data_IF_705323045584
#
_entry.id   IF_705323045584
#
_cell.length_a   1.000
_cell.length_b   1.000
_cell.length_c   1.000
_cell.angle_alpha   90.00
_cell.angle_beta   90.00
_cell.angle_gamma   90.00
#
_symmetry.space_group_name_H-M   'P 1'
#
loop_
_entity.id
_entity.type
_entity.pdbx_description
1 polymer ?
#
# COMPACT_ATOMS: atom_id res chain seq x y z
N UNK A 1 12.95 13.36 6.01
CA UNK A 1 11.44 12.76 5.13
C UNK A 1 10.62 12.37 5.81
N UNK A 2 9.61 12.93 5.58
CA UNK A 2 8.64 11.52 6.36
C UNK A 2 8.28 10.37 5.60
N UNK A 3 8.12 8.64 6.26
CA UNK A 3 8.09 7.86 5.21
C UNK A 3 6.44 7.99 5.18
N UNK A 4 6.09 7.86 4.57
CA UNK A 4 4.44 7.94 4.21
C UNK A 4 4.29 6.23 4.67
N UNK A 5 3.29 6.22 5.41
CA UNK A 5 3.18 4.71 6.31
C UNK A 5 1.97 4.06 5.09
N UNK A 6 2.27 2.76 5.37
CA UNK A 6 1.32 1.95 4.65
C UNK A 6 -0.31 1.98 5.15
N UNK A 7 -0.24 2.21 6.66
CA UNK A 7 -1.25 2.50 7.22
C UNK A 7 -1.18 3.30 8.64
N UNK A 8 -1.86 4.54 8.58
CA UNK A 8 -1.84 5.30 9.73
C UNK A 8 -3.56 5.45 10.43
N UNK A 9 -3.25 4.80 11.20
CA UNK A 9 -4.65 4.85 12.63
C UNK A 9 -4.25 5.87 13.31
N UNK A 10 -5.78 6.53 14.11
CA UNK A 10 -5.86 7.36 15.43
C UNK A 10 -6.30 5.97 16.53
N UNK A 11 -6.02 5.93 17.97
CA UNK A 11 -6.15 5.30 18.80
C UNK A 11 -6.73 6.19 19.21
N UNK A 12 -8.00 6.27 20.45
CA UNK A 12 -8.72 7.23 21.49
C UNK A 12 -9.13 6.36 22.76
N UNK A 13 -8.51 6.81 23.80
CA UNK A 13 -9.29 5.94 24.93
C UNK A 13 -11.05 6.76 24.72
N UNK A 14 -11.96 5.74 25.21
CA UNK A 14 -13.38 6.45 25.53
C UNK A 14 -13.88 6.73 26.66
N UNK A 15 -13.19 4.98 27.25
CA UNK A 15 -13.39 5.03 28.63
C UNK A 15 -12.42 4.05 29.22
N UNK A 16 -12.37 3.91 30.65
CA UNK A 16 -11.09 3.64 31.09
C UNK A 16 -10.87 1.67 30.45
N UNK A 17 -9.55 1.74 29.68
CA UNK A 17 -9.24 0.19 29.02
C UNK A 17 -10.14 0.27 28.09
N UNK A 18 -11.04 0.90 27.38
CA UNK A 18 -11.68 1.14 26.24
C UNK A 18 -11.52 1.76 25.28
N UNK A 19 -11.30 1.66 24.06
CA UNK A 19 -10.02 2.07 22.92
C UNK A 19 -11.28 2.28 21.49
N UNK A 20 -11.49 3.57 20.85
CA UNK A 20 -12.16 3.78 19.53
C UNK A 20 -10.94 3.83 18.87
N UNK A 21 -10.93 2.97 17.87
CA UNK A 21 -9.87 3.25 16.87
C UNK A 21 -10.42 4.01 15.11
N UNK A 22 -9.81 4.58 14.49
CA UNK A 22 -10.26 4.68 13.01
C UNK A 22 -8.67 4.85 12.23
N UNK A 23 -9.02 4.18 10.55
CA UNK A 23 -8.09 4.52 9.97
C UNK A 23 -7.91 5.95 9.38
N UNK A 24 -6.61 6.64 9.37
CA UNK A 24 -6.64 7.69 8.94
C UNK A 24 -6.08 7.78 7.78
N UNK A 25 -5.32 7.01 7.13
CA UNK A 25 -4.58 6.81 5.92
C UNK A 25 -4.12 5.64 5.58
N UNK A 26 -4.62 5.09 4.27
CA UNK A 26 -4.05 4.04 3.62
C UNK A 26 -3.69 3.66 2.78
N UNK A 27 -2.32 3.56 2.73
CA UNK A 27 -1.49 3.35 1.12
C UNK A 27 -1.42 1.89 0.79
N UNK A 28 -2.28 1.15 1.22
CA UNK A 28 -2.30 -0.19 0.76
C UNK A 28 -4.01 -0.34 -0.49
N UNK A 29 -3.25 -1.27 -0.96
CA UNK A 29 -4.42 -1.91 -2.12
C UNK A 29 -5.81 -1.92 -1.46
N UNK A 30 -6.57 -0.97 -1.39
CA UNK A 30 -8.17 -1.48 -1.26
C UNK A 30 -9.18 -0.07 -1.55
N UNK A 31 -9.53 -0.76 -2.61
CA UNK A 31 -11.30 -0.56 -2.86
C UNK A 31 -11.78 -2.03 -3.03
N UNK A 32 -12.46 -2.28 -1.52
CA UNK A 32 -13.21 -3.27 -1.49
C UNK A 32 -12.78 -4.70 -1.72
N UNK A 33 -11.90 -4.68 -1.40
CA UNK A 33 -10.85 -6.07 -1.41
C UNK A 33 -10.73 -6.40 0.58
N UNK A 34 -10.93 -7.83 0.32
CA UNK A 34 -10.13 -8.80 1.60
C UNK A 34 -8.44 -8.95 0.83
N UNK A 35 -7.73 -8.21 1.84
CA UNK A 35 -5.95 -7.96 1.68
C UNK A 35 -5.85 -9.23 2.66
N UNK A 36 -4.93 -10.19 2.02
CA UNK A 36 -4.29 -11.28 2.85
C UNK A 36 -3.08 -11.42 2.62
N UNK A 37 -1.88 -11.39 3.69
CA UNK A 37 -0.52 -11.52 3.68
C UNK A 37 -0.44 -12.50 4.32
N UNK A 38 -0.13 -13.75 3.75
CA UNK A 38 0.46 -15.13 4.34
C UNK A 38 1.32 -15.72 5.19
N UNK A 39 2.24 -14.73 5.19
CA UNK A 39 3.80 -14.12 5.89
C UNK A 39 3.46 -13.89 7.05
N UNK A 40 2.75 -12.80 7.40
CA UNK A 40 1.84 -12.04 8.44
C UNK A 40 1.06 -13.09 8.85
N UNK A 41 -0.03 -13.81 8.17
CA UNK A 41 -0.75 -14.01 8.69
C UNK A 41 -1.77 -13.25 9.21
N UNK A 42 -1.91 -12.30 8.23
CA UNK A 42 -2.91 -10.94 8.90
C UNK A 42 -3.97 -11.15 7.52
N UNK A 43 -5.34 -10.72 7.67
CA UNK A 43 -6.48 -10.12 6.67
C UNK A 43 -7.07 -8.69 7.00
N UNK A 44 -6.85 -8.17 6.24
CA UNK A 44 -7.15 -6.81 6.38
C UNK A 44 -9.00 -6.51 5.31
N UNK A 45 -9.53 -6.71 5.92
CA UNK A 45 -11.22 -6.04 5.36
C UNK A 45 -11.86 -4.79 5.13
N UNK A 46 -11.78 -4.21 4.14
CA UNK A 46 -12.75 -3.05 3.55
C UNK A 46 -13.80 -3.16 3.77
N UNK A 47 -15.00 -2.73 3.96
CA UNK A 47 -16.62 -3.00 3.48
C UNK A 47 -17.20 -1.15 3.33
N UNK A 48 -17.25 -0.92 2.20
CA UNK A 48 -17.98 0.17 1.85
C UNK A 48 -19.36 0.02 1.72
N UNK A 49 -20.06 -0.09 2.58
CA UNK A 49 -21.47 -0.02 2.47
C UNK A 49 -22.02 0.97 1.35
N UNK A 50 -23.33 0.65 0.67
CA UNK A 50 -24.56 1.53 0.16
C UNK A 50 -24.79 2.89 0.50
N UNK A 51 -24.73 2.60 2.39
CA UNK A 51 -25.59 3.72 2.96
C UNK A 51 -24.54 4.19 4.32
N UNK A 52 -23.13 3.60 4.73
CA UNK A 52 -22.26 4.12 5.50
C UNK A 52 -21.13 4.09 5.20
N UNK A 53 -20.46 4.67 6.26
CA UNK A 53 -19.25 5.06 5.85
C UNK A 53 -18.00 4.08 5.51
N UNK A 54 -17.22 3.77 5.27
CA UNK A 54 -16.16 2.65 5.23
C UNK A 54 -16.18 2.67 6.40
N UNK A 55 -15.96 0.64 6.38
CA UNK A 55 -15.66 0.10 7.61
C UNK A 55 -14.00 -0.72 7.25
N UNK A 56 -13.47 -0.63 8.37
CA UNK A 56 -12.35 -1.61 8.27
C UNK A 56 -12.16 -2.78 9.56
N UNK A 57 -11.66 -3.36 9.08
CA UNK A 57 -11.62 -4.84 10.14
C UNK A 57 -10.34 -5.39 9.61
N UNK A 58 -9.31 -5.49 11.18
CA UNK A 58 -8.10 -6.01 10.86
C UNK A 58 -8.28 -7.45 11.53
N UNK A 59 -7.36 -8.73 10.99
CA UNK A 59 -7.55 -10.04 11.62
C UNK A 59 -6.48 -10.19 11.59
N UNK A 60 -5.60 -10.64 12.51
CA UNK A 60 -4.72 -11.12 12.90
C UNK A 60 -4.07 -12.81 13.48
N UNK A 61 -3.23 -13.80 12.93
CA UNK A 61 -3.10 -14.78 13.45
C UNK A 61 -3.29 -15.35 14.58
N UNK A 62 -3.65 -14.41 15.88
CA UNK A 62 -3.99 -14.53 17.14
C UNK A 62 -5.46 -14.42 16.96
N UNK A 63 -6.67 -15.43 17.21
CA UNK A 63 -7.89 -15.37 16.71
C UNK A 63 -8.32 -14.49 17.71
N UNK A 64 -7.82 -13.69 18.97
CA UNK A 64 -8.32 -13.13 20.03
C UNK A 64 -8.38 -11.51 18.89
N UNK A 65 -7.48 -11.03 17.95
CA UNK A 65 -6.99 -9.55 17.40
C UNK A 65 -8.54 -9.59 16.54
N UNK A 66 -9.26 -8.77 16.61
CA UNK A 66 -10.03 -8.51 15.41
C UNK A 66 -10.62 -7.36 16.00
N UNK A 67 -10.22 -6.18 15.41
CA UNK A 67 -10.45 -4.95 15.36
C UNK A 67 -11.27 -4.44 14.49
N UNK A 68 -12.61 -4.32 14.63
CA UNK A 68 -13.33 -3.16 13.94
C UNK A 68 -13.32 -1.84 14.59
N UNK A 69 -13.95 -0.79 13.16
CA UNK A 69 -13.42 0.58 13.68
C UNK A 69 -14.70 1.30 14.70
N UNK A 70 -16.00 0.02 14.36
CA UNK A 70 -17.12 0.73 14.93
C UNK A 70 -17.18 -0.06 16.32
N UNK A 71 -16.41 -0.87 17.17
CA UNK A 71 -16.40 -1.57 18.09
C UNK A 71 -15.39 -1.50 19.13
N UNK A 72 -15.65 -0.74 20.04
CA UNK A 72 -14.44 -0.60 21.38
C UNK A 72 -13.56 -1.81 21.57
N UNK A 73 -12.63 -1.65 21.67
CA UNK A 73 -11.98 -2.51 22.14
C UNK A 73 -11.22 -2.33 23.20
N UNK A 74 -10.66 -3.55 23.75
CA UNK A 74 -10.37 -4.09 24.90
C UNK A 74 -8.59 -3.53 25.01
N UNK A 75 -7.59 -3.69 26.22
CA UNK A 75 -6.13 -3.69 26.12
C UNK A 75 -5.33 -4.34 25.26
N UNK A 76 -5.70 -5.26 25.01
CA UNK A 76 -5.41 -7.05 24.55
C UNK A 76 -5.44 -6.99 23.16
N UNK A 77 -6.67 -6.48 22.59
CA UNK A 77 -6.90 -6.33 21.19
C UNK A 77 -6.13 -5.15 20.83
N UNK A 78 -6.23 -3.79 21.60
CA UNK A 78 -5.08 -3.29 21.40
C UNK A 78 -4.16 -2.66 20.78
N UNK A 79 -3.35 -3.71 21.72
CA UNK A 79 -1.87 -3.93 21.78
C UNK A 79 -1.79 -4.80 20.32
N UNK A 80 -2.66 -5.56 20.22
CA UNK A 80 -2.64 -6.65 19.60
C UNK A 80 -2.93 -5.94 17.69
N UNK A 81 -3.48 -4.95 17.64
CA UNK A 81 -3.60 -3.96 16.03
C UNK A 81 -2.96 -3.38 16.09
N UNK A 82 -1.81 -2.48 17.20
CA UNK A 82 -1.00 -1.78 17.39
C UNK A 82 0.28 -2.59 16.35
N UNK A 83 0.58 -4.02 16.81
CA UNK A 83 1.62 -4.65 16.29
C UNK A 83 1.35 -5.34 15.49
N UNK A 84 0.01 -5.93 14.49
CA UNK A 84 -0.26 -5.58 13.36
C UNK A 84 0.21 -4.48 12.24
N UNK A 85 0.20 -3.28 13.12
CA UNK A 85 -0.11 -2.27 12.51
C UNK A 85 1.53 -1.92 11.83
N UNK A 86 2.54 -2.04 12.60
CA UNK A 86 3.67 -1.69 12.94
C UNK A 86 4.31 -3.01 11.54
N UNK A 87 3.77 -3.81 12.16
CA UNK A 87 4.59 -5.75 10.96
C UNK A 87 3.67 -4.76 9.39
N UNK A 88 2.77 -4.47 9.67
CA UNK A 88 2.43 -4.32 7.90
C UNK A 88 2.97 -2.49 7.52
N UNK A 89 3.80 -2.13 8.26
CA UNK A 89 4.09 -0.82 7.88
C UNK A 89 5.65 -1.34 7.82
N UNK A 90 6.15 -2.13 8.36
CA UNK A 90 7.29 -2.77 8.44
C UNK A 90 7.66 -2.88 7.07
N UNK A 91 6.99 -4.01 6.90
CA UNK A 91 7.06 -4.52 5.85
C UNK A 91 6.11 -3.21 3.87
N UNK A 92 5.66 -2.72 4.11
CA UNK A 92 5.23 -2.30 3.28
C UNK A 92 5.20 -0.73 2.85
N UNK A 93 5.72 -0.15 3.90
CA UNK A 93 5.96 1.19 4.32
C UNK A 93 6.86 1.73 2.93
N UNK A 94 6.47 2.60 2.42
CA UNK A 94 7.39 3.41 0.58
C UNK A 94 8.41 3.85 1.06
N UNK A 95 9.90 3.68 0.97
CA UNK A 95 11.55 4.34 0.79
C UNK A 95 11.04 5.50 -0.44
N UNK A 96 10.30 5.50 -1.42
CA UNK A 96 10.66 6.25 -2.44
C UNK A 96 9.97 7.82 -2.34
N UNK A 97 9.50 7.58 -0.96
CA UNK A 97 9.02 9.08 -0.86
C UNK A 97 7.23 9.08 -1.43
N UNK A 98 6.94 10.46 -0.62
CA UNK A 98 5.51 10.50 -0.79
C UNK A 98 4.54 10.89 -2.60
N UNK A 99 3.52 10.70 -2.54
CA UNK A 99 3.24 11.07 -3.91
C UNK A 99 3.40 12.72 -4.08
N UNK A 100 3.68 13.43 -5.38
CA UNK A 100 3.73 14.74 -5.71
C UNK A 100 2.02 15.07 -5.49
N UNK A 101 2.31 16.58 -5.37
CA UNK A 101 1.06 17.34 -5.28
C UNK A 101 0.23 17.02 -6.34
N UNK A 102 -0.76 17.41 -6.26
CA UNK A 102 -2.06 17.58 -7.74
C UNK A 102 -1.68 18.34 -8.33
N UNK A 103 -1.50 18.57 -9.64
CA UNK A 103 -1.46 19.32 -10.65
C UNK A 103 1.01 19.12 -10.86
N UNK A 104 1.07 18.38 -10.04
CA UNK A 104 2.64 18.07 -10.74
C UNK A 104 2.71 16.96 -11.37
N UNK A 105 3.70 16.55 -12.11
CA UNK A 105 4.71 15.68 -12.91
C UNK A 105 4.97 14.76 -12.60
N UNK A 106 4.79 13.86 -12.48
CA UNK A 106 5.19 12.47 -11.96
C UNK A 106 5.86 11.67 -13.55
N UNK A 107 6.74 10.83 -12.94
CA UNK A 107 7.16 9.86 -14.23
C UNK A 107 6.40 8.30 -14.16
N UNK A 108 6.26 7.38 -15.17
CA UNK A 108 6.18 5.49 -15.11
C UNK A 108 6.33 4.83 -16.09
N UNK A 109 6.49 4.02 -15.82
CA UNK A 109 6.98 2.82 -17.14
C UNK A 109 5.79 2.32 -17.78
N UNK A 110 5.50 2.78 -18.60
CA UNK A 110 4.26 2.46 -19.68
C UNK A 110 4.48 0.48 -20.53
N UNK A 111 3.35 0.31 -20.92
CA UNK A 111 3.38 -1.08 -21.43
C UNK A 111 4.24 -1.54 -22.25
N UNK A 112 5.21 -0.67 -22.79
CA UNK A 112 6.08 -0.78 -23.44
C UNK A 112 8.00 -0.75 -23.11
N UNK A 113 7.02 -1.01 -21.61
CA UNK A 113 8.42 -0.60 -20.26
C UNK A 113 9.69 0.61 -20.96
N UNK A 114 8.95 1.66 -21.49
CA UNK A 114 9.31 3.15 -21.99
C UNK A 114 8.75 3.71 -20.81
N UNK A 115 9.77 4.96 -20.44
CA UNK A 115 9.64 5.84 -19.09
C UNK A 115 8.47 6.83 -20.31
N UNK A 116 7.61 7.15 -19.38
CA UNK A 116 6.92 8.17 -19.53
C UNK A 116 6.64 9.24 -18.26
N UNK A 117 5.15 10.37 -18.89
CA UNK A 117 4.93 11.29 -17.77
C UNK A 117 3.52 11.46 -17.72
N UNK A 118 2.83 12.18 -16.73
CA UNK A 118 1.73 12.77 -16.57
C UNK A 118 1.53 13.53 -15.52
N UNK A 119 0.90 14.54 -15.48
CA UNK A 119 0.07 15.24 -14.33
C UNK A 119 -0.44 14.54 -13.56
N UNK A 120 -0.26 14.60 -12.21
CA UNK A 120 -1.08 14.06 -11.10
C UNK A 120 -2.37 14.82 -11.25
N UNK A 121 -3.49 14.30 -11.55
CA UNK A 121 -4.95 14.97 -11.34
C UNK A 121 -5.55 14.81 -10.56
N UNK A 122 -5.09 13.15 -9.69
CA UNK A 122 -6.08 12.60 -8.48
C UNK A 122 -7.41 11.66 -9.53
N UNK A 123 -6.62 11.13 -10.45
CA UNK A 123 -7.72 10.46 -10.89
C UNK A 123 -6.93 9.23 -10.31
N UNK A 124 -8.41 7.94 -10.60
CA UNK A 124 -7.94 6.65 -9.93
C UNK A 124 -6.57 5.95 -11.00
N UNK A 125 -6.00 6.38 -12.12
CA UNK A 125 -5.54 5.55 -12.71
C UNK A 125 -3.77 6.28 -11.87
N UNK A 126 -4.04 7.59 -11.49
CA UNK A 126 -2.53 8.18 -10.93
C UNK A 126 -2.73 7.63 -9.76
N UNK A 127 -3.40 7.12 -8.90
CA UNK A 127 -3.54 6.51 -7.79
C UNK A 127 -2.90 4.80 -7.97
N UNK A 128 -3.39 4.37 -8.91
CA UNK A 128 -3.08 3.13 -9.24
C UNK A 128 -1.80 3.01 -9.43
N UNK A 129 -1.25 3.81 -10.08
CA UNK A 129 0.10 3.84 -10.67
C UNK A 129 1.24 3.64 -8.98
N UNK A 130 0.47 5.03 -8.54
CA UNK A 130 1.25 4.91 -7.32
C UNK A 130 1.28 3.66 -5.98
N UNK A 131 0.26 3.20 -6.21
CA UNK A 131 -0.06 2.30 -5.30
C UNK A 131 0.76 0.82 -5.91
N UNK A 132 1.06 0.89 -7.39
CA UNK A 132 1.66 -0.55 -7.79
C UNK A 132 3.49 -0.31 -8.04
N UNK A 133 3.55 1.20 -7.37
CA UNK A 133 5.04 1.30 -7.12
C UNK A 133 5.51 1.80 -8.74
N UNK A 134 4.83 2.05 -9.86
CA UNK A 134 4.93 2.79 -11.31
C UNK A 134 4.87 4.36 -11.10
N UNK A 135 5.25 4.92 -10.17
CA UNK A 135 5.00 6.33 -9.97
C UNK A 135 6.20 6.53 -9.48
N UNK A 136 6.94 7.50 -10.01
CA UNK A 136 8.33 8.26 -10.19
C UNK A 136 8.74 9.59 -9.82
N UNK A 137 9.09 10.11 -8.94
CA UNK A 137 9.17 11.69 -9.07
C UNK A 137 10.04 11.90 -10.21
N UNK A 138 11.03 11.51 -10.04
CA UNK A 138 12.27 11.55 -11.38
C UNK A 138 11.99 10.69 -12.47
N UNK A 139 12.66 11.40 -13.64
CA UNK A 139 12.95 10.25 -14.62
C UNK A 139 13.94 9.78 -14.57
N UNK A 140 14.69 9.98 -13.75
CA UNK A 140 16.15 8.89 -13.79
C UNK A 140 15.56 7.95 -12.76
N UNK A 141 14.84 8.47 -11.97
CA UNK A 141 14.15 6.98 -11.15
C UNK A 141 13.49 6.02 -11.96
N UNK A 142 12.51 6.49 -12.43
CA UNK A 142 11.92 5.91 -13.37
C UNK A 142 12.63 4.78 -14.19
N UNK A 143 13.54 5.40 -15.24
CA UNK A 143 14.59 4.81 -15.93
C UNK A 143 15.35 3.62 -15.40
N UNK A 144 15.95 4.11 -14.09
CA UNK A 144 16.78 2.70 -13.72
C UNK A 144 15.42 1.87 -13.03
N UNK A 145 14.53 1.80 -12.91
CA UNK A 145 13.95 0.88 -12.49
C UNK A 145 12.94 0.32 -13.57
N UNK A 146 12.80 0.83 -14.89
CA UNK A 146 12.76 0.12 -16.37
C UNK A 146 13.86 -0.79 -16.74
N UNK A 147 14.88 -0.34 -16.86
CA UNK A 147 15.76 -1.12 -16.67
C UNK A 147 15.99 -2.95 -16.60
N UNK A 148 15.67 -3.33 -15.49
CA UNK A 148 15.79 -4.75 -15.46
C UNK A 148 14.26 -5.54 -15.91
N UNK A 149 13.41 -4.10 -16.22
CA UNK A 149 11.99 -5.07 -16.52
C UNK A 149 12.49 -5.50 -18.24
N UNK A 150 13.55 -4.58 -18.95
CA UNK A 150 13.76 -4.09 -19.97
C UNK A 150 14.75 -5.78 -20.68
N UNK A 151 15.73 -5.75 -19.53
CA UNK A 151 16.55 -6.70 -19.34
C UNK A 151 15.86 -8.41 -19.55
N UNK A 152 15.11 -8.34 -18.69
CA UNK A 152 14.00 -9.44 -18.87
C UNK A 152 13.29 -9.35 -19.92
N UNK A 153 12.94 -8.94 -20.43
CA UNK A 153 11.89 -8.80 -22.08
C UNK A 153 12.91 -9.61 -22.93
N UNK A 154 14.09 -8.59 -22.86
CA UNK A 154 14.99 -9.15 -24.28
C UNK A 154 15.20 -10.70 -23.79
N UNK A 155 15.86 -10.80 -22.71
CA UNK A 155 16.06 -12.48 -22.11
C UNK A 155 14.84 -13.41 -22.66
N UNK A 156 13.31 -13.44 -22.44
CA UNK A 156 12.57 -14.05 -22.69
C UNK A 156 12.40 -14.05 -24.23
N UNK A 157 12.61 -12.77 -24.87
CA UNK A 157 12.14 -13.03 -26.12
C UNK A 157 12.87 -13.41 -27.22
N UNK A 158 14.35 -13.06 -26.61
CA UNK A 158 15.34 -13.38 -28.06
C UNK A 158 15.86 -14.35 -27.24
N UNK A 159 16.13 -15.11 -26.48
CA UNK A 159 17.00 -15.76 -25.36
C UNK A 159 18.31 -15.39 -25.22
N UNK A 160 18.88 -15.93 -24.03
CA UNK A 160 20.50 -15.39 -24.22
C UNK A 160 21.15 -15.87 -24.85
N UNK A 161 21.55 -15.01 -26.08
CA UNK A 161 22.53 -14.77 -26.93
C UNK A 161 23.76 -15.06 -26.45
N UNK A 162 23.88 -15.35 -25.39
CA UNK A 162 25.32 -15.70 -25.06
C UNK A 162 25.88 -17.47 -25.14
N UNK A 163 25.08 -18.04 -26.49
CA UNK A 163 25.88 -19.31 -27.26
C UNK A 163 26.90 -18.92 -27.45
N UNK A 164 27.99 -19.79 -26.90
CA UNK A 164 29.49 -19.83 -27.01
C UNK A 164 29.54 -20.12 -28.71
N UNK A 165 30.35 -19.43 -29.10
CA UNK A 165 31.24 -19.64 -30.11
C UNK A 165 32.93 -19.94 -29.97
#
# INVERSE_FOLDING_TARGET
MEKELAIDIEIKEVFKGRYAWKVKNINLFFDNFIFKDKELNIQIECFRDKYSEETFKITGSNPCVVACENILMDVDTKVGLLRIVEEINKKYTRTDGPRVIKGDVYFYIDDTFKVSQQIDANQLRDFERYRLGNYFRTFSEAKKASEPFRELWYKITYGDNNGNS
#
